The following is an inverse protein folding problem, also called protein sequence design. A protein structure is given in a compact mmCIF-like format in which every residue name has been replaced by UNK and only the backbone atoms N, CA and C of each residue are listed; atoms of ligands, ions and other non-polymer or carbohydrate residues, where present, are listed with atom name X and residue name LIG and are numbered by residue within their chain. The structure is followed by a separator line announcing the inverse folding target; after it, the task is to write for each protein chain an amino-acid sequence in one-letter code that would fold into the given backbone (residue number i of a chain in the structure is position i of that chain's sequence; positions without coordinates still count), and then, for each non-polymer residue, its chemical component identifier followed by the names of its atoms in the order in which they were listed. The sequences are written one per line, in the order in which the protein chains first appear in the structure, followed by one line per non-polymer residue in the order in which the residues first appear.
data_IF_727095434430
#
_entry.id   IF_727095434430
#
_cell.length_a   1.000
_cell.length_b   1.000
_cell.length_c   1.000
_cell.angle_alpha   90.00
_cell.angle_beta   90.00
_cell.angle_gamma   90.00
#
_symmetry.space_group_name_H-M   'P 1'
#
loop_
_entity.id
_entity.type
_entity.pdbx_description
1 polymer ?
#
# COMPACT_ATOMS: atom_id res chain seq x y z
N UNK A 1 1.52 6.48 9.61
CA UNK A 1 0.43 5.54 10.85
C UNK A 1 -0.35 6.32 11.74
N UNK A 2 -1.88 5.54 11.28
CA UNK A 2 -2.85 6.37 11.87
C UNK A 2 -3.29 5.36 13.79
N UNK A 3 -3.38 6.47 14.93
CA UNK A 3 -3.59 5.72 16.38
C UNK A 3 -4.75 5.57 16.07
N UNK A 4 -5.70 5.90 15.60
CA UNK A 4 -7.14 5.39 15.44
C UNK A 4 -8.42 4.42 14.89
N UNK A 5 -6.60 4.00 13.43
CA UNK A 5 -7.27 3.01 12.98
C UNK A 5 -7.53 1.84 13.78
N UNK A 6 -8.58 1.07 13.35
CA UNK A 6 -9.03 -0.35 13.54
C UNK A 6 -8.36 -1.63 13.36
N UNK A 7 -7.57 -1.41 12.51
CA UNK A 7 -6.73 -2.04 12.00
C UNK A 7 -4.86 -2.18 13.06
N UNK A 8 -4.52 -3.12 13.32
CA UNK A 8 -2.74 -3.33 13.72
C UNK A 8 -2.09 -4.02 12.48
N UNK A 9 -0.98 -3.88 12.57
CA UNK A 9 0.44 -4.51 11.79
C UNK A 9 0.05 -6.04 11.67
N UNK A 10 -0.04 -6.61 12.88
CA UNK A 10 -0.53 -8.11 13.13
C UNK A 10 -1.53 -8.95 12.32
N UNK A 11 -2.57 -7.80 11.89
CA UNK A 11 -3.60 -8.52 10.73
C UNK A 11 -2.92 -8.72 9.22
N UNK A 12 -1.81 -8.22 8.93
CA UNK A 12 -1.18 -7.83 7.39
C UNK A 12 0.13 -8.99 7.25
N UNK A 13 0.74 -9.56 8.69
CA UNK A 13 1.92 -10.67 8.81
C UNK A 13 1.92 -11.53 7.70
N UNK A 14 0.16 -12.08 7.27
CA UNK A 14 0.58 -13.54 7.23
C UNK A 14 0.75 -13.48 5.54
N UNK A 15 0.74 -12.01 5.11
CA UNK A 15 1.42 -12.06 3.61
C UNK A 15 2.54 -11.17 3.24
N UNK A 16 3.62 -11.64 2.02
CA UNK A 16 4.93 -11.01 2.60
C UNK A 16 5.40 -10.09 1.42
N UNK A 17 4.10 -9.57 0.77
CA UNK A 17 3.56 -8.23 -0.10
C UNK A 17 2.63 -8.01 0.01
N UNK A 18 2.27 -6.16 0.81
CA UNK A 18 1.43 -5.44 1.45
C UNK A 18 1.73 -4.25 0.87
N UNK A 19 1.04 -3.35 -0.01
CA UNK A 19 1.21 -2.05 0.18
C UNK A 19 -0.18 -1.18 -0.07
N UNK A 20 -0.22 0.14 -0.28
CA UNK A 20 -1.66 1.29 -0.65
C UNK A 20 -1.85 0.37 -2.36
N UNK A 21 -3.26 -0.61 -2.58
CA UNK A 21 -3.39 -0.31 -4.18
C UNK A 21 -3.76 0.65 -4.85
N UNK A 22 -2.94 0.31 -6.22
CA UNK A 22 -3.21 1.49 -7.21
C UNK A 22 -4.50 1.12 -7.61
N UNK A 23 -4.93 2.07 -8.38
CA UNK A 23 -6.26 2.34 -8.65
C UNK A 23 -6.43 1.76 -10.47
N UNK A 24 -6.93 0.76 -10.63
CA UNK A 24 -7.33 0.45 -11.90
C UNK A 24 -7.53 1.38 -12.84
N UNK A 25 -8.26 2.51 -13.06
CA UNK A 25 -8.55 3.33 -13.44
C UNK A 25 -7.34 4.05 -14.30
N UNK A 26 -6.48 4.04 -13.55
CA UNK A 26 -4.49 4.59 -13.78
C UNK A 26 -3.76 3.70 -14.83
N UNK A 27 -3.78 2.31 -13.51
CA UNK A 27 -2.93 1.19 -14.04
C UNK A 27 -3.30 -0.14 -14.70
N UNK A 28 -4.70 0.43 -15.47
CA UNK A 28 -5.18 -1.34 -16.40
C UNK A 28 -5.82 -1.94 -15.28
N UNK A 29 -6.75 -2.97 -16.11
CA UNK A 29 -7.01 -4.13 -14.91
C UNK A 29 -6.16 -5.34 -15.42
N UNK A 30 -5.82 -4.91 -13.96
CA UNK A 30 -4.61 -5.94 -13.93
C UNK A 30 -4.84 -7.03 -12.05
N UNK A 31 -4.26 -7.95 -12.09
CA UNK A 31 -4.81 -9.08 -11.05
C UNK A 31 -3.54 -7.96 -9.83
N UNK A 32 -2.36 -7.58 -10.49
CA UNK A 32 -1.42 -7.18 -9.00
C UNK A 32 -1.55 -5.57 -8.96
N UNK A 33 -2.60 -5.07 -8.75
CA UNK A 33 -3.18 -3.66 -8.28
C UNK A 33 -2.74 -3.69 -6.81
N UNK A 34 -1.71 -4.44 -6.08
CA UNK A 34 -1.10 -4.25 -4.88
C UNK A 34 0.17 -4.21 -4.99
N UNK A 35 0.84 -3.35 -3.49
CA UNK A 35 2.21 -3.13 -3.05
C UNK A 35 3.22 -2.30 -3.37
N UNK A 36 1.88 -0.70 -3.37
CA UNK A 36 2.80 0.70 -3.78
C UNK A 36 3.54 0.36 -2.48
N UNK A 37 5.53 1.38 -2.72
CA UNK A 37 6.09 0.74 -2.17
C UNK A 37 6.23 1.91 -1.00
N UNK A 38 5.35 2.91 -1.25
CA UNK A 38 5.46 3.97 0.05
C UNK A 38 5.09 3.91 1.08
N UNK A 39 4.05 2.80 1.60
CA UNK A 39 4.16 2.50 2.71
C UNK A 39 4.25 0.86 3.06
N UNK A 40 4.66 0.00 3.04
CA UNK A 40 4.33 -1.03 2.70
C UNK A 40 5.15 -2.31 3.62
N UNK A 41 4.56 -3.72 3.71
CA UNK A 41 5.07 -4.77 4.56
C UNK A 41 5.79 -5.79 3.82
N UNK A 42 6.63 -6.59 4.15
CA UNK A 42 8.02 -7.10 2.95
C UNK A 42 8.28 -8.24 3.47
N UNK A 43 8.39 -9.47 3.34
CA UNK A 43 8.81 -10.52 3.70
C UNK A 43 10.43 -10.51 3.49
N UNK A 44 11.32 -10.81 4.10
CA UNK A 44 12.35 -10.57 4.32
C UNK A 44 13.37 -12.01 3.17
N UNK A 45 12.85 -12.75 3.64
CA UNK A 45 13.14 -14.43 2.91
C UNK A 45 12.50 -14.18 1.53
N UNK A 46 11.38 -14.19 1.67
CA UNK A 46 10.55 -13.65 -0.25
C UNK A 46 11.40 -12.95 -0.97
N UNK A 47 11.84 -11.76 -0.53
CA UNK A 47 12.68 -10.56 -1.91
C UNK A 47 14.15 -11.13 -1.68
N UNK A 48 14.48 -11.60 -0.42
CA UNK A 48 16.01 -12.15 -1.20
C UNK A 48 16.05 -13.55 -1.88
N UNK A 49 15.02 -14.83 -1.90
CA UNK A 49 14.49 -15.43 -2.83
C UNK A 49 14.42 -15.35 -4.29
N UNK A 50 13.59 -13.78 -4.34
CA UNK A 50 13.24 -13.74 -5.45
C UNK A 50 14.31 -12.89 -6.62
N UNK A 51 15.25 -12.07 -5.75
CA UNK A 51 16.45 -11.11 -6.53
C UNK A 51 17.55 -12.81 -6.60
N UNK A 52 17.27 -13.66 -6.38
CA UNK A 52 18.24 -14.89 -6.44
C UNK A 52 17.74 -15.39 -7.61
N UNK A 53 16.91 -15.68 -8.00
CA UNK A 53 15.54 -15.86 -9.23
C UNK A 53 15.69 -14.90 -10.11
N UNK A 54 15.73 -14.35 -10.33
CA UNK A 54 14.86 -13.40 -11.22
C UNK A 54 15.49 -11.60 -10.89
N UNK A 55 16.50 -11.61 -11.96
CA UNK A 55 17.46 -10.39 -11.76
C UNK A 55 16.30 -8.74 -11.79
N UNK A 56 16.16 -7.90 -11.27
CA UNK A 56 15.78 -6.70 -11.37
C UNK A 56 15.84 -6.16 -13.00
N UNK A 57 14.99 -5.62 -13.92
CA UNK A 57 15.00 -5.24 -14.59
C UNK A 57 15.80 -3.59 -14.52
N UNK A 58 15.83 -3.07 -13.71
CA UNK A 58 16.17 -1.43 -13.82
C UNK A 58 15.50 -0.62 -14.63
N UNK A 59 14.03 -1.21 -14.89
CA UNK A 59 13.64 -0.62 -16.01
C UNK A 59 11.94 -0.10 -15.70
N UNK A 60 11.49 -0.67 -14.98
CA UNK A 60 10.32 -1.30 -14.01
C UNK A 60 10.67 -0.36 -12.99
N UNK A 61 9.56 -0.13 -12.07
CA UNK A 61 9.95 0.33 -10.73
C UNK A 61 9.50 -0.27 -9.87
N UNK A 62 10.49 -0.60 -8.79
CA UNK A 62 10.60 -1.72 -7.82
C UNK A 62 9.48 -2.14 -6.93
N UNK A 63 8.52 -1.47 -6.86
CA UNK A 63 7.52 -1.60 -6.04
C UNK A 63 6.19 -2.88 -7.34
N UNK A 64 6.06 -2.11 -8.43
CA UNK A 64 5.60 -2.96 -9.33
C UNK A 64 6.24 -3.84 -9.96
N UNK A 65 7.33 -3.87 -9.46
CA UNK A 65 8.68 -5.71 -9.71
C UNK A 65 8.46 -6.11 -9.50
N UNK A 66 8.39 -5.74 -8.04
CA UNK A 66 8.19 -7.13 -6.89
C UNK A 66 6.75 -7.63 -6.83
N UNK A 67 6.04 -6.72 -7.17
CA UNK A 67 3.97 -6.77 -7.35
C UNK A 67 4.06 -8.08 -8.28
N UNK A 68 4.62 -7.75 -9.14
CA UNK A 68 4.53 -8.91 -10.80
C UNK A 68 5.08 -10.25 -10.13
N UNK A 69 6.45 -10.32 -10.07
CA UNK A 69 7.35 -11.41 -10.00
C UNK A 69 7.06 -12.17 -8.41
N UNK A 70 6.57 -11.66 -7.56
CA UNK A 70 7.00 -12.10 -5.72
C UNK A 70 6.39 -13.50 -5.84
N UNK A 71 5.44 -13.95 -7.10
CA UNK A 71 4.26 -15.18 -7.19
C UNK A 71 5.47 -16.41 -7.85
N UNK A 72 6.54 -16.03 -8.53
CA UNK A 72 7.75 -16.80 -8.39
C UNK A 72 7.92 -17.85 -7.50
N UNK A 73 8.44 -17.12 -6.01
CA UNK A 73 8.79 -17.75 -5.41
C UNK A 73 7.70 -17.67 -4.45
N UNK A 74 6.78 -18.20 -4.68
CA UNK A 74 5.17 -18.53 -3.78
C UNK A 74 5.51 -17.56 -2.75
N UNK A 75 5.39 -16.05 -3.12
CA UNK A 75 4.99 -15.05 -2.24
C UNK A 75 3.92 -14.75 -1.94
N UNK A 76 3.15 -14.89 -0.78
CA UNK A 76 1.54 -14.33 -1.11
C UNK A 76 1.70 -12.93 -0.77
N UNK A 77 0.88 -12.28 -2.04
CA UNK A 77 0.18 -10.55 -2.18
C UNK A 77 -0.58 -10.83 -1.38
N UNK A 78 -1.22 -9.61 -0.80
CA UNK A 78 -2.91 -9.38 -0.33
C UNK A 78 -3.24 -8.62 -1.39
N UNK A 79 -4.85 -9.07 -1.39
CA UNK A 79 -5.91 -9.01 -2.17
C UNK A 79 -6.21 -7.33 -2.02
N UNK A 80 -6.96 -6.97 -3.12
CA UNK A 80 -7.42 -5.52 -2.96
C UNK A 80 -7.94 -5.39 -1.90
N UNK A 81 -9.11 -5.85 -1.64
CA UNK A 81 -9.52 -5.52 -0.74
C UNK A 81 -9.15 -5.50 1.04
N UNK A 82 -8.10 -6.29 1.33
CA UNK A 82 -7.47 -5.86 2.22
C UNK A 82 -5.98 -4.33 2.01
N UNK A 83 -5.91 -4.64 0.70
CA UNK A 83 -5.00 -3.90 0.31
C UNK A 83 -5.69 -2.24 1.37
N UNK A 84 -6.50 -2.20 0.45
CA UNK A 84 -7.28 -0.55 1.17
C UNK A 84 -7.34 -0.30 2.56
N UNK A 85 -7.59 -1.37 3.14
CA UNK A 85 -7.61 -1.26 4.71
C UNK A 85 -6.19 -0.92 5.13
N UNK A 86 -4.76 -1.29 4.79
CA UNK A 86 -3.57 -1.20 4.49
C UNK A 86 -2.79 0.00 5.17
N UNK A 87 -3.33 0.61 3.60
CA UNK A 87 -2.98 1.95 3.33
C UNK A 87 -3.29 3.06 2.45
N UNK A 88 -3.80 4.33 2.81
CA UNK A 88 -4.20 4.35 1.57
C UNK A 88 -2.79 5.76 0.43
N UNK A 89 -3.41 5.72 -0.78
CA UNK A 89 -2.71 6.62 -1.54
C UNK A 89 -4.15 7.05 -2.86
N UNK A 90 -3.88 6.09 -3.77
CA UNK A 90 -4.86 6.23 -4.85
C UNK A 90 -5.86 5.65 -4.66
N UNK A 91 -6.48 4.52 -3.96
CA UNK A 91 -7.77 4.08 -3.98
C UNK A 91 -8.15 4.55 -2.21
N UNK A 92 -9.30 5.29 -2.32
CA UNK A 92 -9.37 5.70 -0.76
C UNK A 92 -10.10 4.94 -0.28
N UNK A 93 -9.62 4.77 1.60
CA UNK A 93 -10.83 4.13 2.78
C UNK A 93 -10.37 5.34 3.31
N UNK A 94 -11.43 5.14 4.52
CA UNK A 94 -11.85 6.45 5.62
C UNK A 94 -10.43 5.60 6.23
N UNK A 95 -10.58 4.45 6.77
CA UNK A 95 -10.55 4.41 8.34
C UNK A 95 -8.92 2.97 7.70
N UNK A 96 -7.65 3.60 7.29
CA UNK A 96 -6.72 2.76 7.03
C UNK A 96 -5.56 2.72 8.33
N UNK A 97 -4.95 1.54 7.91
CA UNK A 97 -3.52 0.86 9.14
C UNK A 97 -2.47 2.52 8.89
N UNK A 98 -2.64 3.24 7.80
CA UNK A 98 -1.33 4.21 7.32
C UNK A 98 -1.92 4.97 6.35
N UNK A 99 -1.03 5.98 5.81
CA UNK A 99 -1.31 6.53 4.55
C UNK A 99 0.09 7.05 4.21
N UNK A 100 0.01 6.53 2.81
CA UNK A 100 0.83 7.04 2.24
C UNK A 100 0.90 8.31 1.06
N UNK A 101 -0.02 8.41 0.68
CA UNK A 101 -0.37 9.62 0.15
C UNK A 101 -1.99 10.60 0.83
N UNK A 102 -1.71 11.63 1.01
CA UNK A 102 -3.44 12.30 1.41
C UNK A 102 -4.11 12.22 0.07
N UNK A 103 -5.12 11.81 0.08
CA UNK A 103 -6.13 12.42 -0.96
C UNK A 103 -6.30 13.75 -1.17
N UNK A 104 -6.14 14.24 -2.23
CA UNK A 104 -6.59 15.39 -3.03
C UNK A 104 -8.14 16.54 -2.56
N UNK A 105 -8.76 15.07 -2.35
CA UNK A 105 -10.35 16.03 -2.34
C UNK A 105 -10.53 16.11 -0.64
N UNK A 106 -11.17 17.44 -0.56
CA UNK A 106 -11.08 17.63 1.00
C UNK A 106 -11.58 17.06 2.11
N UNK A 107 -13.15 16.64 1.26
CA UNK A 107 -13.68 15.96 2.44
C UNK A 107 -13.18 14.22 2.38
N UNK A 108 -12.63 13.78 2.00
CA UNK A 108 -11.92 12.70 2.32
C UNK A 108 -10.49 12.83 3.12
N UNK A 109 -10.09 14.15 2.80
CA UNK A 109 -9.11 14.04 3.62
C UNK A 109 -8.97 14.68 5.23
N UNK A 110 -10.73 15.20 5.50
CA UNK A 110 -10.96 15.66 6.30
C UNK A 110 -11.76 13.83 7.07
N UNK A 111 -12.24 13.26 6.34
CA UNK A 111 -13.17 12.06 6.91
C UNK A 111 -11.69 11.29 7.07
N UNK A 112 -10.37 11.25 6.37
CA UNK A 112 -9.04 10.36 6.74
C UNK A 112 -8.41 10.71 8.13
N UNK A 113 -8.59 12.07 8.53
CA UNK A 113 -7.95 12.49 9.87
C UNK A 113 -8.91 12.20 10.98
N UNK A 114 -9.92 11.50 10.73
CA UNK A 114 -10.64 11.34 12.24
C UNK A 114 -9.77 9.60 12.63
N UNK A 115 -9.81 9.20 11.63
CA UNK A 115 -8.85 8.05 11.49
C UNK A 115 -7.48 8.46 11.90
N UNK A 116 -6.62 8.90 11.42
CA UNK A 116 -5.71 9.56 11.41
C UNK A 116 -5.00 10.96 11.16
N UNK A 117 -5.33 10.91 12.92
CA UNK A 117 -4.59 12.72 13.81
C UNK A 117 -3.40 12.74 13.41
N UNK A 118 -2.19 12.00 12.75
CA UNK A 118 -1.23 12.07 12.24
C UNK A 118 -0.90 12.81 11.26
N UNK A 119 -1.21 12.48 9.94
CA UNK A 119 -1.54 12.90 9.09
C UNK A 119 -2.01 14.18 8.93
N UNK A 120 -2.89 14.73 9.86
CA UNK A 120 -2.81 15.67 9.74
C UNK A 120 -1.99 16.98 10.47
N UNK A 121 -0.84 16.05 11.28
CA UNK A 121 0.52 16.77 11.33
C UNK A 121 1.32 17.47 10.21
N UNK A 122 1.21 16.42 9.75
CA UNK A 122 2.34 16.54 8.40
C UNK A 122 1.70 16.86 7.26
N UNK A 123 -0.04 17.49 6.97
CA UNK A 123 -0.49 18.04 5.78
C UNK A 123 -0.38 19.42 5.95
N UNK A 124 0.57 19.54 4.65
CA UNK A 124 1.23 20.70 3.70
C UNK A 124 0.00 21.81 3.35
N UNK A 125 -1.22 21.33 2.96
CA UNK A 125 -2.47 22.00 2.21
C UNK A 125 -3.42 21.97 3.67
N UNK A 126 -3.64 23.28 3.89
CA UNK A 126 -5.32 23.23 4.60
C UNK A 126 -6.69 22.97 3.22
N UNK A 127 -7.25 22.23 4.21
CA UNK A 127 -8.89 22.48 3.68
C UNK A 127 -9.48 23.28 3.77
N UNK A 128 -10.01 24.40 3.25
CA UNK A 128 -10.60 25.77 4.15
C UNK A 128 -11.77 25.68 3.55
#
# INVERSE_FOLDING_TARGET
MCSNSPHKVTDFLKYDFIGAPWDPAWFGPSKDLVGNGGFSLRSRSKILALLALVPYDQQTQEDVWYSLNLRQVNGLIAPVDIAITFAVETVFYDRPLAVHRLPENCTRREQLFKTCPEAKMVATKTCT
#
